data_IF_410444377364
#
_entry.id   IF_410444377364
#
_cell.length_a   1.000
_cell.length_b   1.000
_cell.length_c   1.000
_cell.angle_alpha   90.00
_cell.angle_beta   90.00
_cell.angle_gamma   90.00
#
_symmetry.space_group_name_H-M   'P 1'
#
loop_
_entity.id
_entity.type
_entity.pdbx_description
1 polymer ?
#
# COMPACT_ATOMS: atom_id res chain seq x y z
N UNK A 1 -109.78 100.93 116.17
CA UNK A 1 -110.61 101.53 115.71
C UNK A 1 -111.17 101.21 114.38
N UNK A 2 -111.91 100.33 113.94
CA UNK A 2 -113.64 100.76 113.88
C UNK A 2 -114.22 101.90 112.69
N UNK A 3 -114.76 101.13 112.01
CA UNK A 3 -115.54 101.35 110.70
C UNK A 3 -115.04 100.92 109.80
N UNK A 4 -115.41 100.83 108.51
CA UNK A 4 -117.09 100.66 108.19
C UNK A 4 -117.73 99.58 106.95
N UNK A 5 -118.63 99.29 107.79
CA UNK A 5 -119.79 98.00 106.02
C UNK A 5 -119.60 98.95 104.85
N UNK A 6 -119.69 98.43 103.90
CA UNK A 6 -120.23 98.49 102.31
C UNK A 6 -119.35 98.35 101.61
N UNK A 7 -119.66 97.98 100.00
CA UNK A 7 -121.49 97.42 99.92
C UNK A 7 -121.12 97.23 98.63
N UNK A 8 -122.65 95.45 98.95
CA UNK A 8 -122.57 94.58 97.64
C UNK A 8 -120.83 94.05 96.86
N UNK A 9 -121.37 92.54 96.31
CA UNK A 9 -120.99 92.44 95.48
C UNK A 9 -121.90 92.83 94.53
N UNK A 10 -121.77 93.80 93.45
CA UNK A 10 -121.82 93.20 91.92
C UNK A 10 -121.68 92.12 91.69
N UNK A 11 -122.68 91.22 91.71
CA UNK A 11 -122.21 90.28 90.63
C UNK A 11 -122.05 90.62 89.23
N UNK A 12 -121.01 91.00 88.97
CA UNK A 12 -120.49 90.97 87.80
C UNK A 12 -120.65 90.25 86.41
N UNK A 13 -121.88 90.95 85.91
CA UNK A 13 -122.57 89.68 84.77
C UNK A 13 -121.04 89.29 84.01
N UNK A 14 -120.44 88.09 84.11
CA UNK A 14 -119.41 87.65 83.47
C UNK A 14 -119.27 88.42 81.86
N UNK A 15 -118.13 89.19 81.30
CA UNK A 15 -118.86 89.85 80.71
C UNK A 15 -118.25 89.17 78.79
N UNK A 16 -119.74 88.92 78.63
CA UNK A 16 -120.03 88.53 77.67
C UNK A 16 -119.77 88.94 76.11
N UNK A 17 -119.42 88.53 75.26
CA UNK A 17 -119.23 88.98 73.76
C UNK A 17 -120.51 88.88 72.88
N UNK A 18 -120.69 89.44 72.44
CA UNK A 18 -122.50 89.69 71.76
C UNK A 18 -122.12 88.45 70.20
N UNK A 19 -123.05 87.42 70.04
CA UNK A 19 -122.81 86.26 69.50
C UNK A 19 -123.30 86.86 67.68
N UNK A 20 -122.53 87.08 66.95
CA UNK A 20 -122.80 87.17 65.61
C UNK A 20 -122.45 85.95 64.50
N UNK A 21 -123.25 86.02 63.67
CA UNK A 21 -123.31 84.94 63.05
C UNK A 21 -121.85 84.12 61.87
N UNK A 22 -121.61 85.58 62.14
CA UNK A 22 -119.73 84.78 61.48
C UNK A 22 -118.71 85.82 62.71
N UNK A 23 -118.52 85.06 64.14
CA UNK A 23 -117.73 86.16 64.62
C UNK A 23 -116.69 84.47 65.06
N UNK A 24 -115.83 85.06 66.06
CA UNK A 24 -114.90 84.14 66.43
C UNK A 24 -115.12 82.87 67.26
N UNK A 25 -114.16 81.80 67.39
CA UNK A 25 -114.88 80.41 67.77
C UNK A 25 -115.11 80.79 69.51
N UNK A 26 -116.35 80.50 70.07
CA UNK A 26 -116.04 80.84 71.19
C UNK A 26 -115.28 80.12 72.53
N UNK A 27 -114.79 78.98 72.04
CA UNK A 27 -114.03 78.19 73.05
C UNK A 27 -113.06 78.69 72.97
N UNK A 28 -111.83 79.11 71.67
CA UNK A 28 -111.04 79.72 71.89
C UNK A 28 -110.59 81.08 72.28
N UNK A 29 -111.98 81.86 72.12
CA UNK A 29 -112.19 83.27 73.08
C UNK A 29 -111.83 83.15 74.64
N UNK A 30 -112.75 82.12 75.36
CA UNK A 30 -112.93 81.51 76.75
C UNK A 30 -111.43 80.83 77.08
N UNK A 31 -110.77 79.97 76.28
CA UNK A 31 -109.53 79.48 76.76
C UNK A 31 -108.74 80.71 76.60
N UNK A 32 -108.40 81.51 75.81
CA UNK A 32 -107.61 82.85 75.79
C UNK A 32 -108.33 83.58 77.13
N UNK A 33 -108.79 84.31 77.20
CA UNK A 33 -109.57 84.91 78.13
C UNK A 33 -109.22 84.26 79.89
N UNK A 34 -109.53 83.17 80.27
CA UNK A 34 -109.00 82.06 81.09
C UNK A 34 -107.59 82.12 81.31
N UNK A 35 -107.13 82.04 80.20
CA UNK A 35 -105.28 82.52 80.31
C UNK A 35 -104.90 84.10 81.08
N UNK A 36 -105.30 84.88 80.02
CA UNK A 36 -105.22 85.97 80.30
C UNK A 36 -105.66 86.67 81.90
N UNK A 37 -106.68 86.01 82.40
CA UNK A 37 -106.88 86.24 83.67
C UNK A 37 -105.99 85.45 84.93
N UNK A 38 -105.39 84.21 84.25
CA UNK A 38 -104.02 83.34 85.20
C UNK A 38 -102.99 84.33 85.02
N UNK A 39 -102.56 84.69 84.09
CA UNK A 39 -101.61 85.45 83.87
C UNK A 39 -101.22 87.08 84.14
N UNK A 40 -102.58 87.36 84.34
CA UNK A 40 -102.92 88.82 85.43
C UNK A 40 -102.92 88.36 86.94
N UNK A 41 -103.44 87.30 87.56
CA UNK A 41 -103.66 86.88 88.82
C UNK A 41 -102.00 86.66 89.23
N UNK A 42 -101.11 86.16 88.15
CA UNK A 42 -99.93 85.89 88.29
C UNK A 42 -98.81 86.95 88.80
N UNK A 43 -99.15 88.01 87.60
CA UNK A 43 -98.45 89.46 87.68
C UNK A 43 -98.84 90.15 88.81
N UNK A 44 -100.13 90.09 89.04
CA UNK A 44 -100.45 91.12 90.60
C UNK A 44 -99.54 90.51 92.03
N UNK A 45 -99.59 89.03 91.81
CA UNK A 45 -98.90 88.16 93.17
C UNK A 45 -97.27 88.82 93.02
N UNK A 46 -97.01 88.56 91.90
CA UNK A 46 -95.22 89.04 90.99
C UNK A 46 -95.10 90.58 91.98
N UNK A 47 -95.82 91.07 91.29
CA UNK A 47 -96.05 92.46 91.83
C UNK A 47 -95.75 93.11 93.16
N UNK A 48 -96.82 92.52 94.04
CA UNK A 48 -97.08 92.57 95.73
C UNK A 48 -96.46 91.59 96.31
N UNK A 49 -95.10 90.59 95.72
CA UNK A 49 -94.26 89.98 96.38
C UNK A 49 -92.75 91.01 96.10
N UNK A 50 -92.84 91.95 94.89
CA UNK A 50 -92.08 92.84 94.96
C UNK A 50 -92.07 94.02 95.59
N UNK A 51 -93.03 94.18 96.00
CA UNK A 51 -93.00 95.37 97.15
C UNK A 51 -93.28 95.24 98.40
N UNK A 52 -93.33 93.78 98.77
CA UNK A 52 -93.02 93.38 100.11
C UNK A 52 -91.25 93.31 100.20
N UNK A 53 -90.31 93.03 99.06
CA UNK A 53 -89.16 92.80 98.71
C UNK A 53 -88.28 94.40 98.94
N UNK A 54 -88.99 95.40 98.04
CA UNK A 54 -88.47 97.04 98.73
C UNK A 54 -89.25 97.35 99.94
N UNK A 55 -90.04 97.07 100.35
CA UNK A 55 -90.05 97.20 102.14
C UNK A 55 -89.43 96.82 102.99
N UNK A 56 -88.72 95.47 102.87
CA UNK A 56 -87.49 94.47 103.55
C UNK A 56 -86.47 95.89 103.25
N UNK A 57 -86.07 95.51 101.87
CA UNK A 57 -84.40 96.65 101.90
C UNK A 57 -85.13 97.48 102.12
N UNK A 58 -85.94 98.63 102.16
CA UNK A 58 -85.71 99.94 102.48
C UNK A 58 -85.38 99.91 104.30
N UNK A 59 -86.27 98.87 105.16
CA UNK A 59 -85.54 98.37 106.36
C UNK A 59 -84.29 98.24 106.92
N UNK A 60 -83.80 97.74 105.85
CA UNK A 60 -82.26 97.52 105.75
C UNK A 60 -81.62 98.43 105.50
N UNK A 61 -81.53 99.29 104.64
CA UNK A 61 -80.64 100.14 104.12
C UNK A 61 -80.95 101.61 105.12
N UNK A 62 -82.07 101.04 105.84
CA UNK A 62 -82.09 102.23 107.00
C UNK A 62 -81.85 102.23 108.66
N UNK A 63 -81.64 100.74 108.62
CA UNK A 63 -80.81 100.03 109.86
C UNK A 63 -79.21 100.32 109.36
N UNK A 64 -78.61 100.23 108.30
CA UNK A 64 -77.33 100.45 108.01
C UNK A 64 -76.75 101.12 108.24
N UNK A 65 -77.95 102.49 107.52
CA UNK A 65 -77.74 103.86 107.47
C UNK A 65 -77.25 104.30 109.58
N UNK A 66 -78.24 103.83 110.13
CA UNK A 66 -78.07 104.87 111.76
C UNK A 66 -76.65 103.72 112.33
N UNK A 67 -76.68 102.40 111.87
CA UNK A 67 -75.14 101.92 112.37
C UNK A 67 -73.77 102.22 111.94
N UNK A 68 -73.91 103.18 110.66
CA UNK A 68 -73.02 103.29 110.32
C UNK A 68 -72.71 104.88 110.50
N UNK A 69 -73.93 105.73 111.00
CA UNK A 69 -73.73 107.13 111.32
C UNK A 69 -73.24 106.89 113.31
N UNK A 70 -73.58 105.92 113.60
CA UNK A 70 -72.76 105.51 114.98
C UNK A 70 -71.68 105.24 115.60
N UNK A 71 -71.29 104.56 114.29
CA UNK A 71 -69.95 103.98 113.93
C UNK A 71 -68.92 105.32 113.66
N UNK A 72 -69.68 106.04 112.72
CA UNK A 72 -68.89 107.55 113.05
C UNK A 72 -68.87 108.05 114.06
N UNK A 73 -69.60 108.50 114.70
CA UNK A 73 -69.96 109.06 115.77
C UNK A 73 -68.85 108.83 117.02
N UNK A 74 -69.00 107.47 117.15
CA UNK A 74 -67.57 106.79 117.83
C UNK A 74 -66.77 107.03 117.76
N UNK A 75 -66.35 106.95 116.28
CA UNK A 75 -64.68 107.21 115.55
C UNK A 75 -64.09 108.73 115.34
N UNK A 76 -65.22 109.48 115.87
CA UNK A 76 -65.33 111.38 115.49
C UNK A 76 -64.79 111.03 117.50
N UNK A 77 -65.39 110.81 118.16
CA UNK A 77 -65.19 110.64 119.31
C UNK A 77 -63.64 109.92 120.18
N UNK A 78 -63.63 109.04 119.43
CA UNK A 78 -62.02 108.34 119.53
C UNK A 78 -61.55 108.83 119.19
N UNK A 79 -61.07 109.84 117.61
CA UNK A 79 -60.24 110.56 117.00
C UNK A 79 -60.14 112.51 117.78
N UNK A 80 -61.21 112.60 118.26
CA UNK A 80 -61.03 113.82 118.59
C UNK A 80 -60.86 114.37 120.03
N UNK A 81 -61.70 113.36 121.16
CA UNK A 81 -61.29 113.94 122.53
C UNK A 81 -59.57 113.77 122.31
N UNK A 82 -59.74 114.90 123.79
CA UNK A 82 -58.27 114.83 124.06
C UNK A 82 -57.51 113.26 125.09
N UNK A 83 -56.52 113.31 125.58
CA UNK A 83 -56.05 111.71 125.63
C UNK A 83 -56.32 111.55 127.54
N UNK A 84 -57.68 110.85 127.63
CA UNK A 84 -58.16 111.15 128.87
C UNK A 84 -57.59 109.43 129.31
N UNK A 85 -57.35 108.50 130.62
CA UNK A 85 -56.95 107.22 130.91
C UNK A 85 -57.68 106.68 130.10
N UNK A 86 -59.06 106.84 129.97
CA UNK A 86 -60.17 105.70 129.51
C UNK A 86 -60.09 106.11 127.50
N UNK A 87 -59.52 106.85 127.18
CA UNK A 87 -59.38 106.72 125.76
C UNK A 87 -57.95 106.16 125.40
N UNK A 88 -56.81 106.35 126.16
CA UNK A 88 -55.83 105.46 125.84
C UNK A 88 -55.91 103.87 126.39
N UNK A 89 -56.82 103.47 127.37
CA UNK A 89 -57.27 102.09 127.15
C UNK A 89 -58.03 101.40 125.96
N UNK A 90 -58.60 102.12 125.58
CA UNK A 90 -59.52 102.24 124.52
C UNK A 90 -58.66 101.99 123.15
N UNK A 91 -57.66 103.25 122.97
CA UNK A 91 -57.23 103.19 121.83
C UNK A 91 -55.76 102.03 122.14
N UNK A 92 -55.42 101.74 123.04
CA UNK A 92 -54.23 100.50 122.96
C UNK A 92 -55.19 98.94 122.58
N UNK A 93 -56.62 99.08 123.65
CA UNK A 93 -57.36 97.31 122.95
C UNK A 93 -57.50 97.56 121.29
N UNK A 94 -57.93 98.76 120.65
CA UNK A 94 -57.87 98.83 119.15
C UNK A 94 -56.39 98.17 118.35
N UNK A 95 -55.15 99.15 119.26
CA UNK A 95 -54.01 98.63 118.36
C UNK A 95 -53.39 97.77 119.11
N UNK A 96 -54.23 96.54 119.69
CA UNK A 96 -53.77 95.25 120.05
C UNK A 96 -54.81 94.56 119.14
N UNK A 97 -55.76 94.87 118.93
CA UNK A 97 -56.72 94.18 117.91
C UNK A 97 -56.27 94.45 116.44
N UNK A 98 -55.74 94.96 115.87
CA UNK A 98 -54.97 95.44 114.78
C UNK A 98 -53.69 94.35 114.60
N UNK A 99 -52.60 94.64 116.21
CA UNK A 99 -51.54 93.41 115.65
C UNK A 99 -52.16 92.26 115.68
N UNK A 100 -53.26 91.33 116.60
CA UNK A 100 -54.11 90.64 116.23
C UNK A 100 -54.16 89.96 114.46
N UNK A 101 -55.16 91.23 113.96
CA UNK A 101 -55.32 91.19 112.43
C UNK A 101 -54.06 91.13 111.74
N UNK A 102 -52.94 91.70 112.44
CA UNK A 102 -51.77 91.65 111.78
C UNK A 102 -50.87 90.43 111.58
N UNK A 103 -50.78 89.86 112.62
CA UNK A 103 -50.52 88.42 112.72
C UNK A 103 -51.06 87.68 112.15
N UNK A 104 -52.57 87.24 112.38
CA UNK A 104 -53.78 86.22 112.09
C UNK A 104 -53.10 86.43 110.39
N UNK A 105 -53.21 87.74 109.25
CA UNK A 105 -52.80 87.91 108.23
C UNK A 105 -51.34 87.83 107.72
N UNK A 106 -50.20 87.70 108.69
CA UNK A 106 -48.97 87.56 108.42
C UNK A 106 -48.72 85.66 108.74
N UNK A 107 -49.89 84.96 109.28
CA UNK A 107 -49.99 83.44 109.50
C UNK A 107 -50.53 82.83 108.38
N UNK A 108 -51.87 83.32 108.31
CA UNK A 108 -52.36 83.15 106.71
C UNK A 108 -51.62 82.78 105.47
N UNK A 109 -51.31 84.49 104.88
CA UNK A 109 -49.71 84.63 104.19
C UNK A 109 -48.81 83.47 104.29
N UNK A 110 -48.27 83.56 105.19
CA UNK A 110 -47.56 81.76 105.32
C UNK A 110 -47.97 80.63 105.32
N UNK A 111 -49.15 80.41 105.49
CA UNK A 111 -50.37 79.05 105.67
C UNK A 111 -50.53 78.98 103.86
N UNK A 112 -50.68 80.27 103.16
CA UNK A 112 -51.32 79.87 101.77
C UNK A 112 -50.25 79.99 100.84
N UNK A 113 -48.81 80.27 101.57
CA UNK A 113 -47.61 79.91 100.60
C UNK A 113 -47.29 78.83 101.02
N UNK A 114 -47.16 77.92 102.16
CA UNK A 114 -46.82 76.72 102.46
C UNK A 114 -47.51 75.91 101.75
N UNK A 115 -49.16 76.31 101.44
CA UNK A 115 -49.99 75.59 100.48
C UNK A 115 -49.34 75.75 99.37
N UNK A 116 -49.15 77.02 98.32
CA UNK A 116 -49.06 76.91 97.38
C UNK A 116 -47.94 76.23 96.80
N UNK A 117 -46.64 76.19 97.59
CA UNK A 117 -45.40 75.60 97.60
C UNK A 117 -45.80 73.73 97.89
N UNK A 118 -46.53 73.36 98.29
CA UNK A 118 -46.90 72.27 98.64
C UNK A 118 -47.71 71.63 97.44
N UNK A 119 -48.85 72.39 96.83
CA UNK A 119 -49.52 72.13 95.38
C UNK A 119 -48.67 71.98 94.33
N UNK A 120 -47.48 73.13 94.34
CA UNK A 120 -46.70 72.61 93.03
C UNK A 120 -45.45 71.54 93.68
N UNK A 121 -45.09 71.08 94.33
CA UNK A 121 -44.48 70.20 94.60
C UNK A 121 -45.26 68.66 94.08
N UNK A 122 -46.65 68.93 94.73
CA UNK A 122 -47.47 67.95 94.42
C UNK A 122 -48.03 67.77 92.78
N UNK A 123 -48.30 68.84 92.33
CA UNK A 123 -48.33 68.81 90.54
C UNK A 123 -47.37 68.47 90.03
N UNK A 124 -46.13 68.80 90.30
CA UNK A 124 -44.94 68.34 89.49
C UNK A 124 -44.72 66.41 90.18
N UNK A 125 -44.77 66.20 91.27
CA UNK A 125 -44.73 64.87 91.40
C UNK A 125 -45.80 64.36 90.55
N UNK A 126 -46.89 64.78 90.14
CA UNK A 126 -48.09 64.00 89.92
C UNK A 126 -47.57 63.78 88.25
N UNK A 127 -47.16 65.13 87.99
CA UNK A 127 -46.62 64.87 86.44
C UNK A 127 -45.81 63.95 86.43
N UNK A 128 -44.53 64.13 86.72
CA UNK A 128 -43.73 63.29 87.07
C UNK A 128 -43.73 61.80 86.89
N UNK A 129 -44.82 61.32 88.28
CA UNK A 129 -45.63 59.71 87.65
C UNK A 129 -46.24 59.90 86.54
N UNK A 130 -47.03 60.61 86.39
CA UNK A 130 -47.89 60.67 84.49
C UNK A 130 -46.71 60.21 83.50
N UNK A 131 -45.32 61.07 83.60
CA UNK A 131 -44.36 60.88 82.26
C UNK A 131 -43.58 59.81 82.74
N UNK A 132 -43.25 59.18 84.06
CA UNK A 132 -42.79 58.38 84.11
C UNK A 132 -43.80 56.76 84.07
N UNK A 133 -44.88 56.91 84.05
CA UNK A 133 -46.06 55.67 83.59
C UNK A 133 -46.16 55.08 82.21
N UNK A 134 -45.98 56.62 81.81
CA UNK A 134 -46.42 56.81 80.10
C UNK A 134 -45.03 56.29 79.38
N UNK A 135 -43.65 56.56 80.06
CA UNK A 135 -42.94 56.01 79.25
C UNK A 135 -42.60 54.46 79.41
N UNK A 136 -43.15 54.28 80.73
CA UNK A 136 -43.16 52.58 81.00
C UNK A 136 -44.22 51.60 80.28
N UNK A 137 -45.54 52.40 80.15
CA UNK A 137 -46.12 51.75 78.76
C UNK A 137 -46.08 52.07 77.41
N UNK A 138 -44.92 53.17 76.99
CA UNK A 138 -44.56 52.88 75.78
C UNK A 138 -43.79 52.17 75.83
N UNK A 139 -42.79 51.63 76.28
CA UNK A 139 -40.96 50.88 76.42
C UNK A 139 -41.84 49.38 76.33
N UNK A 140 -43.20 49.14 77.39
CA UNK A 140 -43.56 47.86 77.22
C UNK A 140 -43.96 47.81 75.94
N UNK A 141 -45.15 48.74 75.29
CA UNK A 141 -46.16 48.64 74.38
C UNK A 141 -44.77 47.95 72.75
N UNK A 142 -43.70 48.54 72.99
CA UNK A 142 -42.71 48.66 71.92
C UNK A 142 -42.16 46.96 71.90
N UNK A 143 -41.87 46.66 73.23
CA UNK A 143 -41.55 45.74 73.74
C UNK A 143 -41.96 44.53 73.37
N UNK A 144 -43.71 44.28 73.40
CA UNK A 144 -44.68 43.17 72.63
C UNK A 144 -44.83 43.55 71.18
N UNK A 145 -44.45 44.65 70.52
CA UNK A 145 -44.81 44.85 69.56
C UNK A 145 -43.49 44.33 68.55
N UNK A 146 -42.07 44.35 69.16
CA UNK A 146 -41.45 43.70 68.97
C UNK A 146 -41.32 42.22 69.17
N UNK A 147 -41.57 41.47 69.81
CA UNK A 147 -41.77 40.04 70.47
C UNK A 147 -42.80 39.26 69.28
N UNK A 148 -43.99 40.26 69.07
CA UNK A 148 -44.86 39.70 67.93
C UNK A 148 -44.40 40.07 66.67
N UNK A 149 -43.48 40.83 66.38
CA UNK A 149 -42.76 41.03 64.32
C UNK A 149 -41.88 39.98 65.07
N UNK A 150 -41.03 39.87 66.07
CA UNK A 150 -40.12 38.80 65.89
C UNK A 150 -40.35 37.26 65.64
N UNK A 151 -41.81 36.76 66.52
CA UNK A 151 -42.50 35.87 66.39
C UNK A 151 -43.15 35.63 65.06
N UNK A 152 -43.99 36.57 64.40
CA UNK A 152 -44.32 36.60 63.00
C UNK A 152 -42.93 36.33 61.79
N UNK A 153 -41.90 36.72 61.98
CA UNK A 153 -40.90 36.84 61.25
C UNK A 153 -40.48 34.84 61.32
N UNK A 154 -40.24 35.10 62.39
CA UNK A 154 -39.86 33.29 62.63
C UNK A 154 -40.77 32.62 62.04
N UNK A 155 -42.01 32.35 62.65
CA UNK A 155 -43.07 31.59 61.93
C UNK A 155 -42.97 31.64 60.37
N UNK A 156 -42.87 32.70 60.09
CA UNK A 156 -43.36 32.62 58.18
C UNK A 156 -41.27 32.62 57.87
N UNK A 157 -40.30 32.39 58.50
CA UNK A 157 -39.45 32.12 57.64
C UNK A 157 -39.35 30.76 58.05
N UNK A 158 -39.76 29.67 59.29
CA UNK A 158 -39.82 28.00 59.47
C UNK A 158 -40.78 27.75 58.50
N UNK A 159 -42.09 28.47 58.21
CA UNK A 159 -42.62 28.11 56.83
C UNK A 159 -42.25 28.40 55.57
N UNK A 160 -41.65 29.41 55.48
CA UNK A 160 -40.56 29.09 54.21
C UNK A 160 -39.87 28.13 53.75
N UNK A 161 -39.36 27.70 54.88
CA UNK A 161 -37.58 26.72 55.00
C UNK A 161 -38.16 25.73 54.87
N UNK A 162 -39.83 25.64 55.44
CA UNK A 162 -40.55 23.85 55.43
C UNK A 162 -41.45 23.86 54.06
N UNK A 163 -41.81 24.43 53.41
CA UNK A 163 -41.95 25.04 51.73
C UNK A 163 -41.15 24.96 51.06
N UNK A 164 -40.16 24.86 50.77
CA UNK A 164 -38.97 25.20 50.41
C UNK A 164 -37.91 23.97 50.13
N UNK A 165 -37.74 23.04 51.41
CA UNK A 165 -37.41 22.39 51.70
C UNK A 165 -38.50 20.86 51.45
N UNK A 166 -39.84 20.51 51.59
CA UNK A 166 -40.69 19.88 50.78
C UNK A 166 -40.37 19.61 49.27
N UNK A 167 -40.59 21.30 49.07
CA UNK A 167 -40.53 21.34 47.23
C UNK A 167 -39.11 20.84 46.92
N UNK A 168 -37.69 21.43 47.26
CA UNK A 168 -37.20 20.39 46.90
C UNK A 168 -36.76 18.75 46.97
N UNK A 169 -37.18 18.43 48.40
CA UNK A 169 -37.77 17.07 48.83
C UNK A 169 -38.69 16.08 47.25
N UNK A 170 -39.73 17.38 46.81
CA UNK A 170 -40.16 16.71 45.93
C UNK A 170 -39.85 16.75 44.61
N UNK A 171 -38.72 17.25 44.38
CA UNK A 171 -37.81 18.07 42.93
C UNK A 171 -36.92 16.66 43.28
N UNK A 172 -36.37 16.52 44.13
CA UNK A 172 -35.50 15.05 43.68
C UNK A 172 -36.19 13.82 43.83
N UNK A 173 -37.01 13.62 44.20
CA UNK A 173 -38.00 12.23 44.56
C UNK A 173 -38.55 12.18 42.91
N UNK A 174 -39.22 13.34 42.27
CA UNK A 174 -39.11 13.10 40.86
C UNK A 174 -38.05 12.77 40.10
N UNK A 175 -37.37 14.00 40.19
CA UNK A 175 -35.53 12.98 39.59
C UNK A 175 -35.44 12.36 39.31
N UNK A 176 -35.56 11.91 40.88
CA UNK A 176 -35.17 10.01 41.08
C UNK A 176 -35.80 9.13 40.04
N UNK A 177 -37.26 8.75 40.48
CA UNK A 177 -38.20 8.31 39.61
C UNK A 177 -38.15 8.57 38.54
N UNK A 178 -37.83 9.49 37.21
CA UNK A 178 -37.74 9.74 36.22
C UNK A 178 -36.42 9.03 35.86
N UNK A 179 -35.47 9.37 36.27
CA UNK A 179 -33.98 8.41 36.08
C UNK A 179 -33.76 6.80 36.46
N UNK A 180 -34.47 6.45 37.28
CA UNK A 180 -34.80 5.27 37.36
C UNK A 180 -35.79 4.71 36.18
N UNK A 181 -37.03 5.23 35.45
CA UNK A 181 -37.54 4.92 34.83
C UNK A 181 -36.89 5.14 33.51
N UNK A 182 -36.18 5.88 33.43
CA UNK A 182 -35.15 6.28 32.31
C UNK A 182 -34.59 4.84 31.88
N UNK A 183 -33.55 4.58 33.26
CA UNK A 183 -32.80 3.57 32.92
C UNK A 183 -33.55 2.26 32.92
N UNK A 184 -34.33 1.80 33.59
CA UNK A 184 -35.11 0.72 33.36
C UNK A 184 -35.62 0.76 32.06
N UNK A 185 -36.17 1.59 30.99
CA UNK A 185 -36.51 1.56 30.21
C UNK A 185 -35.26 1.00 28.76
N UNK A 186 -33.82 1.94 29.19
CA UNK A 186 -33.41 1.87 28.33
C UNK A 186 -32.58 0.55 28.55
N UNK A 187 -32.51 0.02 29.52
CA UNK A 187 -31.93 -1.85 29.48
C UNK A 187 -33.20 -2.49 29.15
N UNK A 188 -34.08 -2.44 29.22
CA UNK A 188 -35.20 -3.52 28.54
C UNK A 188 -35.07 -2.78 27.12
N UNK A 189 -34.89 -1.91 26.46
CA UNK A 189 -34.78 -1.45 24.81
C UNK A 189 -33.23 -2.52 24.81
N UNK A 190 -32.13 -2.07 25.47
CA UNK A 190 -30.91 -2.97 25.12
C UNK A 190 -30.89 -4.06 25.19
N UNK A 191 -31.92 -5.12 25.84
CA UNK A 191 -32.24 -6.07 26.34
C UNK A 191 -32.82 -6.70 25.09
N UNK A 192 -33.93 -5.81 24.92
CA UNK A 192 -34.75 -6.88 23.86
C UNK A 192 -33.97 -6.58 22.11
N UNK A 193 -33.00 -5.44 22.01
CA UNK A 193 -32.01 -5.67 20.81
C UNK A 193 -31.04 -6.75 20.43
N UNK A 194 -30.57 -7.39 22.30
CA UNK A 194 -29.48 -8.50 22.36
C UNK A 194 -30.51 -9.49 21.67
N UNK A 195 -31.63 -9.53 22.46
CA UNK A 195 -32.81 -11.05 22.26
C UNK A 195 -32.54 -10.83 20.53
N UNK A 196 -33.17 -9.78 20.31
CA UNK A 196 -33.10 -9.47 18.35
C UNK A 196 -32.10 -9.70 17.93
N UNK A 197 -30.82 -9.35 18.07
CA UNK A 197 -29.59 -9.57 17.55
C UNK A 197 -29.34 -10.80 17.50
N UNK A 198 -29.36 -11.85 18.47
CA UNK A 198 -28.94 -13.19 18.90
C UNK A 198 -29.85 -13.85 17.82
N UNK A 199 -31.83 -13.62 17.87
CA UNK A 199 -32.32 -14.39 16.96
C UNK A 199 -31.86 -14.12 15.28
N UNK A 200 -31.59 -12.74 15.44
CA UNK A 200 -30.88 -12.67 13.61
C UNK A 200 -30.17 -13.58 13.66
N UNK A 201 -29.03 -13.52 14.14
CA UNK A 201 -27.67 -14.25 14.54
C UNK A 201 -28.38 -16.38 14.30
N UNK A 202 -28.71 -16.31 14.94
CA UNK A 202 -29.24 -17.51 15.57
C UNK A 202 -29.74 -18.26 13.36
N UNK A 203 -30.90 -17.70 13.60
CA UNK A 203 -31.39 -18.08 11.76
C UNK A 203 -30.41 -17.92 11.50
N UNK A 204 -29.33 -16.91 10.80
CA UNK A 204 -28.33 -16.62 10.02
C UNK A 204 -27.42 -18.06 10.09
N UNK A 205 -27.09 -18.41 11.41
CA UNK A 205 -26.46 -19.90 11.26
C UNK A 205 -26.84 -21.20 10.60
N UNK A 206 -28.77 -21.22 11.04
CA UNK A 206 -29.29 -22.08 10.65
C UNK A 206 -29.27 -22.09 8.79
N UNK A 207 -29.99 -20.95 8.54
CA UNK A 207 -29.41 -20.76 6.64
C UNK A 207 -28.62 -20.66 6.52
N UNK A 208 -26.96 -20.56 7.06
CA UNK A 208 -26.08 -21.19 6.54
C UNK A 208 -25.74 -22.91 6.32
N UNK A 209 -25.75 -23.08 7.70
CA UNK A 209 -25.69 -24.48 7.88
C UNK A 209 -26.58 -25.76 7.20
N UNK A 210 -27.87 -25.02 6.85
CA UNK A 210 -28.87 -25.43 5.45
C UNK A 210 -28.66 -25.93 4.52
N UNK A 211 -27.68 -24.35 3.91
CA UNK A 211 -26.94 -24.12 2.92
C UNK A 211 -25.53 -24.95 2.51
N UNK A 212 -25.53 -25.48 3.56
CA UNK A 212 -23.98 -26.37 3.33
C UNK A 212 -24.52 -27.55 3.52
N UNK A 213 -25.32 -28.35 3.87
CA UNK A 213 -25.71 -29.71 3.92
C UNK A 213 -26.54 -29.66 2.20
N UNK A 214 -27.39 -28.55 1.68
CA UNK A 214 -27.56 -28.46 0.85
C UNK A 214 -26.45 -28.80 -0.56
N UNK A 215 -25.12 -27.99 -0.20
CA UNK A 215 -23.97 -27.95 -0.71
C UNK A 215 -23.62 -29.26 -0.91
N UNK A 216 -23.64 -29.57 -0.33
CA UNK A 216 -23.06 -30.90 0.25
C UNK A 216 -23.21 -32.21 -0.17
N UNK A 217 -25.00 -32.33 0.17
CA UNK A 217 -25.59 -33.06 -1.06
C UNK A 217 -25.86 -33.10 -2.86
N UNK A 218 -25.34 -31.78 -3.09
CA UNK A 218 -25.41 -31.59 -4.40
C UNK A 218 -23.74 -31.90 -4.99
N UNK A 219 -23.09 -31.66 -4.09
CA UNK A 219 -21.45 -32.14 -4.32
C UNK A 219 -21.09 -33.76 -4.25
N UNK A 220 -21.95 -34.43 -3.56
CA UNK A 220 -22.03 -35.66 -3.50
C UNK A 220 -22.09 -36.37 -4.82
N UNK A 221 -23.99 -36.21 -5.18
CA UNK A 221 -25.04 -35.92 -6.12
C UNK A 221 -24.07 -35.80 -7.60
N UNK A 222 -23.20 -34.78 -7.89
CA UNK A 222 -22.10 -34.73 -8.41
C UNK A 222 -20.80 -35.80 -8.52
N UNK A 223 -20.02 -36.03 -7.42
CA UNK A 223 -19.64 -37.23 -7.63
C UNK A 223 -19.78 -38.25 -7.80
N UNK A 224 -21.21 -38.83 -7.44
CA UNK A 224 -22.36 -39.98 -7.63
C UNK A 224 -22.33 -40.08 -8.78
N UNK A 225 -22.35 -38.99 -9.58
CA UNK A 225 -22.98 -39.29 -11.07
C UNK A 225 -21.80 -39.00 -12.00
N UNK A 226 -20.74 -38.08 -11.60
CA UNK A 226 -19.47 -38.33 -12.72
C UNK A 226 -18.67 -39.72 -12.52
N UNK A 227 -18.59 -40.71 -11.36
CA UNK A 227 -18.14 -41.89 -11.56
C UNK A 227 -18.86 -42.68 -12.53
N UNK A 228 -20.35 -42.67 -12.39
CA UNK A 228 -21.60 -43.53 -13.32
C UNK A 228 -20.60 -43.41 -15.09
N UNK A 229 -20.79 -41.97 -14.92
CA UNK A 229 -19.93 -41.30 -16.51
C UNK A 229 -18.68 -42.22 -16.69
N UNK A 230 -17.64 -42.12 -15.61
CA UNK A 230 -16.49 -42.35 -15.79
C UNK A 230 -16.22 -43.84 -15.94
N UNK A 231 -17.00 -44.77 -14.97
CA UNK A 231 -17.18 -45.98 -14.94
C UNK A 231 -17.96 -46.81 -16.69
N UNK A 232 -18.74 -45.52 -16.91
CA UNK A 232 -19.71 -46.02 -17.97
C UNK A 232 -18.98 -46.29 -19.28
N UNK A 233 -17.77 -44.53 -19.58
CA UNK A 233 -16.91 -44.63 -20.44
C UNK A 233 -15.87 -45.08 -20.56
N UNK A 234 -15.34 -46.16 -19.29
CA UNK A 234 -14.71 -46.92 -19.11
C UNK A 234 -14.48 -48.71 -19.47
N UNK A 235 -15.96 -48.77 -19.59
CA UNK A 235 -16.94 -49.77 -19.87
C UNK A 235 -16.69 -50.13 -21.26
N UNK A 236 -17.17 -48.87 -21.68
CA UNK A 236 -17.49 -48.79 -23.26
C UNK A 236 -16.46 -49.05 -23.85
N UNK A 237 -14.93 -47.97 -23.32
CA UNK A 237 -13.64 -48.29 -23.92
C UNK A 237 -12.82 -49.50 -23.71
N UNK A 238 -13.29 -50.59 -22.63
CA UNK A 238 -13.10 -51.56 -22.65
C UNK A 238 -13.65 -52.90 -23.50
N UNK A 239 -15.14 -52.29 -23.63
CA UNK A 239 -15.71 -53.22 -24.80
C UNK A 239 -14.95 -53.11 -26.41
N UNK A 240 -15.17 -51.74 -26.69
CA UNK A 240 -14.58 -50.93 -27.71
C UNK A 240 -13.02 -51.66 -28.51
N UNK A 241 -11.83 -51.46 -27.27
CA UNK A 241 -10.66 -52.16 -27.47
C UNK A 241 -10.59 -53.98 -27.32
N UNK A 242 -11.56 -54.32 -26.56
CA UNK A 242 -11.50 -55.80 -26.66
C UNK A 242 -12.20 -56.26 -28.49
N UNK A 243 -13.03 -55.42 -28.66
CA UNK A 243 -13.52 -55.66 -30.27
C UNK A 243 -12.50 -55.25 -30.88
N UNK A 244 -11.81 -54.16 -30.89
CA UNK A 244 -10.64 -53.15 -31.57
C UNK A 244 -9.26 -54.53 -31.83
N UNK A 245 -9.61 -55.36 -30.49
CA UNK A 245 -8.37 -56.86 -30.44
C UNK A 245 -8.88 -57.90 -30.80
N UNK A 246 -10.27 -58.50 -30.82
CA UNK A 246 -10.97 -59.43 -31.59
C UNK A 246 -10.60 -59.07 -33.18
N UNK A 247 -11.10 -58.50 -33.87
CA UNK A 247 -11.17 -57.98 -34.77
C UNK A 247 -9.80 -57.96 -35.48
N UNK A 248 -8.52 -57.41 -34.94
CA UNK A 248 -7.41 -57.48 -34.83
C UNK A 248 -6.36 -59.07 -34.85
N UNK A 249 -6.77 -59.58 -34.28
CA UNK A 249 -6.80 -61.58 -34.20
C UNK A 249 -7.05 -62.10 -35.08
N UNK A 250 -8.60 -61.82 -35.14
CA UNK A 250 -9.33 -62.53 -36.50
C UNK A 250 -8.91 -62.27 -38.11
N UNK A 251 -7.94 -60.51 -38.09
CA UNK A 251 -7.47 -60.34 -39.28
C UNK A 251 -5.65 -60.95 -39.50
N UNK A 252 -5.57 -61.20 -38.34
CA UNK A 252 -4.22 -61.52 -38.49
C UNK A 252 -4.06 -63.51 -38.69
N UNK A 253 -5.44 -63.78 -37.84
CA UNK A 253 -5.50 -65.39 -38.53
C UNK A 253 -5.87 -65.36 -39.88
N UNK A 254 -6.35 -64.27 -40.45
CA UNK A 254 -6.81 -64.39 -41.96
C UNK A 254 -5.43 -64.26 -42.72
N UNK A 255 -4.60 -63.01 -42.15
CA UNK A 255 -3.16 -63.07 -43.15
C UNK A 255 -2.22 -64.06 -42.61
N UNK A 256 -1.80 -64.69 -41.58
CA UNK A 256 -1.83 -66.02 -40.94
C UNK A 256 -1.54 -67.14 -41.81
N UNK A 257 -3.58 -67.14 -42.13
CA UNK A 257 -3.74 -68.49 -43.18
C UNK A 257 -3.53 -68.18 -44.61
N UNK A 258 -3.48 -66.46 -45.27
CA UNK A 258 -3.52 -66.91 -46.86
C UNK A 258 -1.98 -66.49 -47.00
N UNK A 259 -1.23 -66.09 -45.99
CA UNK A 259 0.14 -66.27 -46.37
C UNK A 259 0.83 -67.64 -46.39
N UNK A 260 -0.03 -68.82 -45.49
CA UNK A 260 0.62 -70.31 -45.32
C UNK A 260 -0.03 -70.97 -46.45
N UNK A 261 -1.40 -70.55 -47.17
CA UNK A 261 -1.77 -70.68 -48.57
C UNK A 261 -0.88 -70.53 -49.41
N UNK A 262 -0.42 -69.07 -49.72
CA UNK A 262 0.38 -68.62 -50.74
C UNK A 262 1.86 -69.42 -50.52
N UNK A 263 2.50 -69.52 -49.42
CA UNK A 263 3.74 -70.95 -48.74
C UNK A 263 3.66 -72.12 -49.59
N UNK A 264 2.71 -72.85 -48.96
CA UNK A 264 2.12 -74.21 -49.98
C UNK A 264 1.77 -74.01 -51.32
N UNK A 265 1.16 -73.05 -51.96
CA UNK A 265 1.35 -72.98 -53.17
C UNK A 265 2.38 -72.46 -54.20
N UNK A 266 3.48 -72.06 -53.36
CA UNK A 266 4.61 -71.09 -53.69
C UNK A 266 5.63 -73.19 -53.87
N UNK A 267 6.01 -73.41 -52.64
CA UNK A 267 6.01 -75.00 -52.68
C UNK A 267 5.45 -75.61 -53.31
N UNK A 268 4.67 -75.68 -53.82
CA UNK A 268 4.22 -77.14 -54.91
C UNK A 268 4.67 -76.72 -56.09
N UNK A 269 4.91 -75.28 -56.73
CA UNK A 269 5.19 -75.17 -57.49
C UNK A 269 6.93 -75.20 -57.69
N UNK A 270 7.46 -74.91 -56.67
CA UNK A 270 9.04 -75.05 -56.46
C UNK A 270 9.36 -76.79 -56.83
N UNK A 271 8.52 -77.72 -55.72
CA UNK A 271 8.76 -79.20 -56.70
C UNK A 271 8.31 -79.39 -57.45
N UNK A 272 6.96 -78.95 -58.35
CA UNK A 272 6.86 -78.96 -59.57
C UNK A 272 8.19 -78.49 -60.29
N UNK A 273 9.06 -78.00 -60.55
CA UNK A 273 9.89 -76.82 -61.02
C UNK A 273 11.33 -77.90 -60.76
N UNK A 274 11.00 -78.16 -59.52
CA UNK A 274 12.64 -79.32 -59.35
C UNK A 274 12.51 -80.52 -60.26
N UNK A 275 11.35 -80.83 -59.91
CA UNK A 275 11.05 -82.15 -60.92
C UNK A 275 11.92 -81.73 -62.15
N UNK A 276 10.81 -81.18 -62.65
CA UNK A 276 11.47 -80.50 -64.52
C UNK A 276 12.40 -80.23 -64.74
N UNK A 277 13.38 -79.76 -63.74
CA UNK A 277 15.03 -79.60 -63.61
C UNK A 277 15.38 -80.70 -63.61
N UNK A 278 15.26 -81.76 -62.75
CA UNK A 278 15.61 -82.97 -62.91
C UNK A 278 15.68 -83.59 -64.10
N UNK A 279 14.59 -83.86 -64.21
CA UNK A 279 14.14 -84.35 -66.00
C UNK A 279 14.60 -83.75 -67.10
N UNK A 280 15.07 -82.60 -67.06
CA UNK A 280 16.19 -82.48 -67.90
C UNK A 280 17.36 -82.40 -67.50
N UNK A 281 18.15 -82.72 -66.32
CA UNK A 281 19.64 -83.33 -66.06
C UNK A 281 19.51 -84.48 -66.27
N UNK A 282 19.20 -85.60 -66.54
CA UNK A 282 18.93 -86.91 -66.39
C UNK A 282 18.74 -87.11 -67.96
N UNK A 283 18.16 -86.45 -68.94
CA UNK A 283 17.78 -86.25 -70.64
C UNK A 283 19.47 -85.47 -71.12
N UNK A 284 20.36 -84.37 -69.85
CA UNK A 284 21.32 -84.11 -70.24
C UNK A 284 22.66 -85.31 -70.10
N UNK A 285 22.25 -85.87 -69.20
CA UNK A 285 23.37 -86.95 -68.73
C UNK A 285 23.05 -88.21 -69.48
N UNK A 286 22.06 -88.51 -70.06
CA UNK A 286 21.77 -89.97 -71.57
C UNK A 286 22.57 -89.19 -72.56
N UNK A 287 22.00 -87.90 -72.95
CA UNK A 287 22.78 -87.24 -74.41
C UNK A 287 24.47 -87.41 -73.89
N UNK A 288 25.19 -86.77 -72.67
CA UNK A 288 26.31 -87.19 -72.68
C UNK A 288 27.04 -88.22 -72.32
N UNK A 289 26.35 -89.06 -71.82
CA UNK A 289 26.69 -90.62 -71.85
C UNK A 289 26.64 -90.80 -73.35
N UNK A 290 25.80 -90.73 -74.55
CA UNK A 290 26.16 -90.97 -75.92
C UNK A 290 27.03 -90.62 -76.38
N UNK A 291 27.10 -89.42 -76.10
CA UNK A 291 28.75 -88.63 -76.55
C UNK A 291 29.87 -89.19 -76.51
N UNK A 292 30.33 -89.14 -75.20
CA UNK A 292 31.33 -89.56 -74.48
C UNK A 292 31.08 -91.32 -74.79
N UNK A 293 30.80 -92.08 -74.89
CA UNK A 293 30.89 -93.20 -75.96
C UNK A 293 31.22 -93.31 -76.68
N UNK A 294 31.00 -92.60 -77.77
CA UNK A 294 31.23 -92.36 -79.44
C UNK A 294 32.06 -91.31 -79.47
N UNK A 295 32.64 -91.10 -78.55
CA UNK A 295 33.82 -90.37 -78.26
C UNK A 295 34.91 -91.34 -78.22
N UNK A 296 34.90 -92.03 -77.06
CA UNK A 296 35.67 -93.64 -76.91
C UNK A 296 35.71 -93.81 -77.73
N UNK A 297 35.26 -94.81 -78.81
CA UNK A 297 34.79 -95.97 -79.50
C UNK A 297 35.88 -94.89 -81.06
N UNK A 298 35.82 -93.76 -81.20
CA UNK A 298 36.52 -93.16 -82.16
C UNK A 298 37.83 -92.94 -82.18
N UNK A 299 38.16 -92.57 -80.58
CA UNK A 299 39.67 -92.71 -80.19
C UNK A 299 40.19 -93.82 -80.13
N UNK A 300 39.84 -95.06 -79.83
CA UNK A 300 40.67 -96.43 -80.03
C UNK A 300 40.27 -96.20 -81.58
N UNK A 301 39.67 -96.58 -82.43
CA UNK A 301 40.18 -96.49 -84.01
C UNK A 301 41.41 -95.43 -84.56
N UNK A 302 41.19 -94.47 -83.97
CA UNK A 302 42.20 -93.50 -84.77
C UNK A 302 43.84 -93.97 -83.78
N UNK A 303 43.85 -93.94 -82.70
CA UNK A 303 44.88 -94.67 -81.66
C UNK A 303 45.66 -95.61 -82.65
N UNK A 304 44.59 -96.72 -82.97
CA UNK A 304 44.85 -97.92 -83.88
C UNK A 304 45.65 -97.86 -85.45
N UNK A 305 44.82 -97.05 -85.76
CA UNK A 305 45.40 -96.43 -86.85
C UNK A 305 47.07 -96.02 -87.07
N UNK A 306 47.08 -94.51 -85.66
CA UNK A 306 48.10 -93.86 -85.54
C UNK A 306 49.55 -95.00 -85.29
N UNK A 307 49.19 -95.77 -84.29
CA UNK A 307 50.51 -97.13 -84.31
C UNK A 307 51.02 -97.86 -85.64
N UNK A 308 50.03 -97.98 -86.40
CA UNK A 308 50.48 -98.71 -87.73
C UNK A 308 50.98 -97.60 -88.32
N UNK A 309 50.27 -96.22 -88.71
CA UNK A 309 51.50 -95.40 -89.66
C UNK A 309 52.82 -95.23 -88.61
N UNK A 310 52.89 -94.99 -87.16
CA UNK A 310 54.27 -94.96 -86.96
C UNK A 310 55.83 -95.58 -87.08
N UNK A 311 55.73 -96.94 -87.04
CA UNK A 311 55.52 -97.83 -87.69
C UNK A 311 56.44 -97.47 -88.79
N UNK A 312 55.53 -97.31 -89.94
CA UNK A 312 55.87 -97.30 -91.56
C UNK A 312 56.60 -96.20 -91.52
N UNK A 313 56.41 -94.77 -90.72
CA UNK A 313 56.92 -93.50 -90.98
C UNK A 313 58.23 -93.65 -89.79
N UNK A 314 58.74 -94.59 -89.06
CA UNK A 314 59.75 -94.88 -88.87
C UNK A 314 60.57 -95.61 -89.75
N UNK A 315 60.43 -96.46 -90.37
CA UNK A 315 61.44 -96.93 -91.80
C UNK A 315 61.22 -96.62 -92.40
N UNK A 316 60.55 -95.32 -92.57
CA UNK A 316 61.04 -94.60 -93.94
C UNK A 316 61.95 -93.58 -93.66
N UNK A 317 61.68 -93.19 -92.24
CA UNK A 317 62.50 -91.67 -91.86
C UNK A 317 63.65 -92.76 -91.37
N UNK A 318 63.92 -93.52 -91.35
CA UNK A 318 65.78 -94.60 -91.85
C UNK A 318 66.13 -94.57 -92.76
N UNK A 319 65.13 -94.93 -94.07
CA UNK A 319 65.66 -94.55 -95.49
C UNK A 319 65.76 -93.29 -95.63
N UNK A 320 65.10 -92.48 -95.13
CA UNK A 320 65.17 -90.99 -95.80
C UNK A 320 66.32 -90.08 -94.90
N UNK A 321 67.03 -90.55 -93.82
CA UNK A 321 67.52 -90.28 -93.48
C UNK A 321 69.30 -90.46 -93.78
N UNK A 322 69.38 -92.03 -94.49
CA UNK A 322 70.29 -91.92 -95.36
C UNK A 322 70.19 -91.23 -96.92
N UNK A 323 69.30 -91.22 -97.37
CA UNK A 323 68.95 -90.67 -98.46
C UNK A 323 69.56 -88.61 -98.46
N UNK A 324 68.88 -88.47 -97.35
CA UNK A 324 68.77 -86.71 -96.73
C UNK A 324 70.61 -86.59 -96.66
N UNK A 325 71.31 -87.52 -95.88
CA UNK A 325 72.82 -88.07 -95.69
C UNK A 325 73.86 -87.59 -97.31
N UNK A 326 72.91 -88.63 -98.03
CA UNK A 326 73.49 -88.47 -99.47
C UNK A 326 73.40 -87.63 -100.06
N UNK A 327 72.25 -87.07 -100.09
CA UNK A 327 71.99 -85.82 -100.77
C UNK A 327 72.19 -84.61 -100.25
N UNK A 328 73.08 -84.32 -98.90
CA UNK A 328 73.78 -83.17 -98.41
C UNK A 328 74.92 -83.38 -98.66
N UNK A 329 75.92 -85.06 -99.67
CA UNK A 329 76.70 -84.94 -99.70
C UNK A 329 77.24 -84.59 -100.95
N UNK A 330 76.17 -84.86 -101.87
CA UNK A 330 76.26 -84.55 -103.39
C UNK A 330 75.60 -83.29 -103.48
N UNK A 331 74.96 -82.36 -103.21
CA UNK A 331 74.89 -80.74 -102.46
C UNK A 331 75.63 -80.02 -102.02
N UNK A 332 76.63 -80.58 -101.05
CA UNK A 332 77.98 -79.98 -100.74
C UNK A 332 78.91 -80.33 -102.19
N UNK A 333 78.66 -81.20 -102.55
CA UNK A 333 79.53 -81.36 -104.44
C UNK A 333 79.26 -80.05 -104.61
N UNK A 334 77.87 -80.10 -105.28
CA UNK A 334 77.09 -79.42 -106.03
C UNK A 334 77.00 -78.05 -105.85
N UNK A 335 77.55 -77.21 -104.31
CA UNK A 335 77.88 -76.25 -103.77
C UNK A 335 78.94 -76.26 -103.73
N UNK A 336 80.32 -76.84 -103.78
CA UNK A 336 81.36 -76.67 -103.72
C UNK A 336 81.63 -76.32 -105.35
N UNK A 337 81.07 -77.07 -106.61
CA UNK A 337 81.43 -76.90 -107.55
C UNK A 337 80.66 -75.37 -108.10
N UNK A 338 79.74 -75.08 -107.42
CA UNK A 338 78.73 -73.56 -107.79
C UNK A 338 79.87 -72.22 -107.23
N UNK A 339 79.94 -72.78 -105.72
CA UNK A 339 81.22 -71.96 -105.61
C UNK A 339 82.64 -72.07 -105.91
N UNK A 340 83.35 -73.00 -106.59
CA UNK A 340 83.96 -72.89 -107.64
C UNK A 340 83.48 -72.13 -108.80
N UNK A 341 82.90 -72.02 -109.22
CA UNK A 341 81.90 -71.52 -110.20
C UNK A 341 81.92 -69.98 -110.36
N UNK A 342 81.91 -69.67 -108.63
CA UNK A 342 81.13 -68.23 -108.37
C UNK A 342 82.97 -67.46 -107.47
N UNK A 343 84.07 -68.44 -107.32
CA UNK A 343 84.99 -67.90 -107.64
C UNK A 343 85.69 -67.89 -108.66
N UNK A 344 85.81 -68.36 -109.65
CA UNK A 344 85.88 -68.41 -110.71
C UNK A 344 85.46 -67.35 -111.33
N UNK A 345 84.02 -66.95 -111.35
CA UNK A 345 83.41 -66.03 -111.68
C UNK A 345 83.83 -64.57 -110.95
N UNK A 346 83.60 -64.76 -109.85
CA UNK A 346 84.63 -63.78 -108.93
C UNK A 346 85.91 -63.17 -109.56
N UNK A 347 86.81 -64.65 -109.92
CA UNK A 347 88.09 -64.37 -109.94
C UNK A 347 88.12 -63.47 -111.73
N UNK A 348 87.25 -63.43 -112.52
CA UNK A 348 86.88 -62.89 -113.94
C UNK A 348 86.47 -61.81 -113.32
N UNK A 349 85.43 -61.53 -112.50
CA UNK A 349 84.78 -60.01 -112.30
C UNK A 349 85.79 -59.48 -111.38
N UNK A 350 86.70 -59.94 -110.44
CA UNK A 350 87.79 -59.50 -109.67
C UNK A 350 89.44 -59.11 -110.75
N UNK A 351 89.37 -60.29 -111.92
CA UNK A 351 90.34 -59.84 -113.10
C UNK A 351 89.71 -58.54 -113.79
N UNK A 352 88.42 -58.62 -114.38
CA UNK A 352 87.55 -57.52 -115.05
C UNK A 352 87.95 -56.61 -113.63
N UNK A 353 87.84 -56.29 -112.42
CA UNK A 353 87.71 -55.40 -111.70
C UNK A 353 89.06 -55.12 -111.18
N UNK A 354 90.03 -55.73 -111.52
CA UNK A 354 91.68 -55.51 -111.49
C UNK A 354 92.08 -54.80 -112.26
N UNK A 355 91.37 -55.40 -114.08
CA UNK A 355 91.55 -54.53 -115.03
C UNK A 355 91.30 -52.81 -114.92
N UNK A 356 89.86 -53.38 -114.64
CA UNK A 356 89.40 -51.62 -114.56
C UNK A 356 89.84 -50.29 -113.58
N UNK A 357 90.46 -51.18 -112.26
CA UNK A 357 90.96 -50.76 -111.16
C UNK A 357 92.24 -50.87 -111.45
N UNK A 358 92.98 -51.26 -112.11
CA UNK A 358 94.16 -50.79 -113.09
C UNK A 358 94.32 -50.03 -114.17
N UNK A 359 93.36 -50.12 -115.10
CA UNK A 359 92.82 -48.65 -115.37
C UNK A 359 92.59 -47.50 -115.29
N UNK A 360 91.76 -47.67 -113.97
CA UNK A 360 91.64 -46.55 -113.29
C UNK A 360 92.22 -46.09 -112.11
N UNK A 361 93.16 -46.90 -111.98
CA UNK A 361 94.56 -46.52 -111.26
C UNK A 361 95.64 -46.61 -112.22
N UNK A 362 95.81 -46.77 -113.42
CA UNK A 362 96.66 -46.02 -114.26
C UNK A 362 96.24 -45.18 -114.98
N UNK A 363 94.95 -44.67 -115.18
CA UNK A 363 94.20 -43.74 -115.57
C UNK A 363 94.33 -42.31 -114.46
N UNK A 364 94.19 -42.84 -112.90
CA UNK A 364 94.97 -42.48 -112.02
C UNK A 364 96.10 -42.02 -111.34
N UNK A 365 97.25 -42.52 -112.12
CA UNK A 365 98.41 -42.91 -112.01
C UNK A 365 99.07 -42.19 -113.13
N UNK A 366 98.16 -41.95 -114.16
CA UNK A 366 98.57 -40.75 -115.10
C UNK A 366 98.43 -39.72 -114.78
N UNK A 367 97.04 -39.82 -114.54
CA UNK A 367 96.75 -38.03 -114.23
C UNK A 367 97.36 -37.56 -113.21
N UNK A 368 97.77 -38.40 -111.64
CA UNK A 368 98.69 -38.43 -110.49
C UNK A 368 99.68 -38.38 -111.16
N UNK A 369 100.73 -38.57 -112.23
CA UNK A 369 101.64 -38.80 -112.69
C UNK A 369 101.73 -37.36 -113.69
N UNK A 370 100.74 -37.03 -114.42
CA UNK A 370 100.81 -35.61 -114.93
C UNK A 370 100.60 -34.35 -113.89
N UNK A 371 99.62 -34.36 -113.23
CA UNK A 371 99.63 -33.67 -112.10
C UNK A 371 101.06 -33.44 -111.40
N UNK A 372 101.70 -35.12 -110.66
CA UNK A 372 103.04 -34.93 -110.09
C UNK A 372 104.35 -34.72 -111.14
N UNK A 373 103.98 -34.49 -112.17
CA UNK A 373 104.66 -34.30 -113.28
C UNK A 373 104.88 -32.39 -113.68
N UNK A 374 103.78 -32.14 -113.73
CA UNK A 374 103.40 -30.46 -113.84
C UNK A 374 103.94 -29.74 -112.35
N UNK A 375 103.48 -30.63 -111.39
CA UNK A 375 104.23 -30.19 -109.89
C UNK A 375 105.38 -30.48 -109.97
N UNK A 376 105.82 -31.57 -110.38
CA UNK A 376 107.47 -31.66 -110.24
C UNK A 376 108.43 -30.66 -111.28
N UNK A 377 107.30 -30.60 -112.37
CA UNK A 377 108.14 -29.07 -113.75
C UNK A 377 108.22 -28.28 -112.73
N UNK A 378 106.63 -27.50 -112.11
CA UNK A 378 106.61 -26.49 -111.69
C UNK A 378 107.19 -26.42 -110.56
N UNK A 379 107.29 -27.26 -109.61
CA UNK A 379 108.39 -27.46 -108.51
C UNK A 379 109.86 -27.43 -108.78
N UNK A 380 110.57 -28.02 -110.08
CA UNK A 380 111.88 -27.86 -110.56
C UNK A 380 111.96 -26.59 -111.39
N UNK A 381 111.02 -25.80 -111.53
CA UNK A 381 111.39 -24.35 -112.43
C UNK A 381 110.90 -23.47 -110.97
N UNK A 382 110.26 -23.72 -109.97
CA UNK A 382 110.18 -22.96 -108.90
C UNK A 382 111.62 -23.30 -107.85
N UNK A 383 112.13 -24.31 -108.68
CA UNK A 383 113.30 -24.53 -107.41
C UNK A 383 114.99 -23.88 -108.48
N UNK A 384 114.38 -24.16 -109.65
CA UNK A 384 115.71 -23.45 -110.05
C UNK A 384 115.64 -22.06 -110.26
N UNK A 385 114.52 -21.24 -110.28
CA UNK A 385 114.41 -19.71 -109.63
C UNK A 385 114.22 -19.66 -108.07
N UNK A 386 114.54 -20.54 -107.70
CA UNK A 386 114.68 -20.57 -105.96
C UNK A 386 116.31 -20.99 -106.02
N UNK A 387 116.51 -21.41 -106.88
CA UNK A 387 118.25 -22.39 -106.90
C UNK A 387 119.11 -20.72 -107.12
N UNK A 388 118.62 -19.83 -108.31
CA UNK A 388 119.09 -18.38 -108.62
C UNK A 388 119.01 -17.90 -107.69
N UNK A 389 118.23 -17.47 -107.22
CA UNK A 389 117.92 -16.77 -105.90
C UNK A 389 118.63 -17.16 -104.79
N UNK A 390 118.43 -18.02 -104.54
CA UNK A 390 119.82 -19.20 -103.58
C UNK A 390 120.87 -18.87 -103.74
N UNK A 391 121.78 -18.89 -104.88
CA UNK A 391 122.88 -18.71 -105.43
C UNK A 391 123.19 -17.21 -105.37
N UNK A 392 121.92 -16.11 -105.94
CA UNK A 392 122.24 -14.48 -105.65
C UNK A 392 122.66 -14.45 -104.20
N UNK A 393 121.27 -15.26 -103.17
CA UNK A 393 121.28 -15.17 -101.29
C UNK A 393 122.62 -15.77 -100.78
N UNK A 394 123.01 -16.97 -101.56
CA UNK A 394 124.00 -17.31 -100.86
C UNK A 394 125.54 -16.53 -101.69
N UNK A 395 125.40 -16.27 -102.34
CA UNK A 395 126.56 -15.14 -102.75
C UNK A 395 126.57 -13.77 -101.49
N UNK A 396 124.99 -12.99 -101.86
CA UNK A 396 124.53 -12.12 -100.30
C UNK A 396 124.60 -12.85 -98.81
N UNK A 397 124.94 -13.89 -98.60
CA UNK A 397 125.20 -14.13 -97.62
C UNK A 397 126.16 -14.99 -96.83
N UNK A 398 127.15 -15.17 -98.20
CA UNK A 398 128.49 -15.21 -97.98
C UNK A 398 129.20 -13.92 -97.78
N UNK A 399 128.88 -12.89 -98.27
CA UNK A 399 129.20 -11.37 -98.02
C UNK A 399 128.41 -11.20 -96.94
N UNK A 400 127.57 -12.01 -96.41
CA UNK A 400 126.58 -11.31 -95.03
C UNK A 400 126.80 -12.40 -94.11
N UNK A 401 128.50 -12.95 -94.39
CA UNK A 401 129.40 -13.05 -93.08
C UNK A 401 129.15 -13.44 -91.80
N UNK A 402 130.38 -14.23 -91.46
CA UNK A 402 131.66 -13.61 -91.34
C UNK A 402 131.39 -12.18 -90.01
N UNK A 403 130.25 -11.85 -89.59
CA UNK A 403 130.23 -11.13 -89.02
C UNK A 403 129.46 -11.67 -87.63
N UNK A 404 128.43 -12.70 -87.96
CA UNK A 404 127.38 -13.19 -86.63
C UNK A 404 128.47 -14.11 -85.79
N UNK A 405 129.13 -15.13 -86.10
CA UNK A 405 129.31 -16.37 -85.31
C UNK A 405 130.69 -15.60 -83.91
N UNK A 406 130.29 -14.21 -83.49
CA UNK A 406 131.31 -13.43 -83.02
C UNK A 406 130.05 -13.33 -81.64
N UNK A 407 128.57 -13.58 -81.75
CA UNK A 407 128.12 -12.99 -81.56
C UNK A 407 127.55 -13.70 -79.52
N UNK A 408 126.79 -14.97 -79.65
CA UNK A 408 125.83 -15.35 -78.33
C UNK A 408 126.42 -16.45 -78.05
N UNK A 409 126.48 -17.50 -77.27
CA UNK A 409 127.83 -16.74 -75.93
C UNK A 409 126.34 -16.17 -74.76
N UNK A 410 125.69 -16.22 -74.96
CA UNK A 410 124.71 -15.52 -74.00
C UNK A 410 123.96 -16.68 -72.61
N UNK A 411 122.91 -17.64 -73.12
CA UNK A 411 121.70 -17.64 -72.15
C UNK A 411 121.71 -19.26 -72.18
N UNK A 412 121.12 -20.40 -71.39
CA UNK A 412 121.42 -20.25 -70.04
C UNK A 412 119.87 -19.41 -69.04
N UNK A 413 119.53 -20.27 -67.93
CA UNK A 413 118.47 -19.72 -67.10
C UNK A 413 117.33 -20.47 -67.93
N UNK A 414 116.28 -21.34 -67.50
CA UNK A 414 115.28 -21.12 -65.97
C UNK A 414 114.19 -22.15 -66.39
N UNK A 415 113.24 -22.79 -65.78
CA UNK A 415 113.20 -22.92 -64.40
C UNK A 415 111.30 -23.45 -63.72
N UNK A 416 111.09 -24.67 -62.73
CA UNK A 416 110.48 -25.27 -61.72
C UNK A 416 108.94 -25.78 -61.97
N UNK A 417 108.03 -26.94 -61.45
CA UNK A 417 106.84 -27.02 -61.43
C UNK A 417 106.25 -28.55 -60.54
N UNK A 418 105.07 -28.85 -60.49
CA UNK A 418 104.76 -29.92 -59.53
C UNK A 418 103.02 -30.97 -59.76
N UNK A 419 102.66 -31.68 -58.91
CA UNK A 419 101.28 -32.66 -59.09
C UNK A 419 100.04 -33.14 -58.67
N UNK A 420 99.35 -34.32 -58.59
CA UNK A 420 97.60 -34.58 -58.55
C UNK A 420 97.14 -35.47 -56.92
N UNK A 421 96.75 -36.80 -57.60
CA UNK A 421 95.01 -37.67 -57.07
C UNK A 421 94.81 -38.81 -56.22
N UNK A 422 93.34 -39.56 -55.98
CA UNK A 422 92.70 -40.25 -55.21
C UNK A 422 91.12 -41.07 -55.50
N UNK A 423 90.95 -42.00 -55.00
CA UNK A 423 89.37 -42.47 -54.94
C UNK A 423 89.35 -43.76 -53.35
N UNK A 424 87.73 -44.55 -53.30
CA UNK A 424 87.43 -45.36 -52.38
C UNK A 424 86.53 -46.46 -52.98
N UNK A 425 85.29 -47.33 -52.04
CA UNK A 425 85.13 -47.80 -50.84
C UNK A 425 84.23 -49.22 -49.98
N UNK A 426 83.47 -49.35 -49.40
CA UNK A 426 82.77 -50.77 -49.11
C UNK A 426 81.48 -50.92 -47.91
N UNK A 427 80.78 -51.99 -46.97
CA UNK A 427 80.00 -52.17 -46.56
C UNK A 427 79.28 -52.78 -44.90
N UNK A 428 77.99 -52.69 -44.36
CA UNK A 428 77.82 -53.25 -43.58
C UNK A 428 77.63 -53.31 -41.99
N UNK A 429 77.18 -53.44 -41.21
CA UNK A 429 76.57 -52.99 -39.95
C UNK A 429 76.94 -53.89 -38.70
N UNK A 430 77.49 -53.26 -37.51
CA UNK A 430 77.01 -53.99 -36.29
C UNK A 430 77.43 -53.13 -35.03
N UNK A 431 77.03 -52.69 -33.89
CA UNK A 431 77.53 -51.93 -32.90
C UNK A 431 79.03 -52.12 -31.73
N UNK A 432 79.84 -51.20 -31.69
CA UNK A 432 80.82 -51.46 -30.08
C UNK A 432 81.69 -50.42 -30.53
N UNK A 433 82.06 -49.48 -29.11
CA UNK A 433 82.86 -48.42 -29.00
C UNK A 433 84.52 -48.86 -28.11
N UNK A 434 84.94 -48.27 -27.93
CA UNK A 434 85.92 -47.67 -28.66
C UNK A 434 87.45 -47.82 -29.07
N UNK A 435 88.28 -47.18 -29.69
CA UNK A 435 89.56 -46.50 -29.64
C UNK A 435 90.82 -47.48 -28.78
N UNK A 436 91.99 -47.90 -28.75
CA UNK A 436 92.93 -46.84 -29.31
C UNK A 436 94.33 -47.99 -29.78
N UNK A 437 94.76 -47.15 -31.31
CA UNK A 437 96.12 -47.55 -31.42
C UNK A 437 97.09 -48.54 -31.59
N UNK A 438 97.75 -48.30 -32.75
CA UNK A 438 99.59 -48.73 -32.43
C UNK A 438 100.11 -50.59 -33.20
N UNK A 439 100.59 -50.70 -33.97
CA UNK A 439 101.49 -50.65 -34.85
C UNK A 439 102.63 -50.89 -34.09
N UNK A 440 104.21 -51.55 -34.69
CA UNK A 440 104.69 -51.46 -35.64
C UNK A 440 105.50 -52.88 -36.08
N UNK A 441 105.33 -53.52 -37.62
CA UNK A 441 106.48 -53.60 -38.15
C UNK A 441 107.28 -55.16 -38.04
N UNK A 442 108.67 -54.79 -38.61
CA UNK A 442 108.46 -55.19 -40.22
C UNK A 442 108.79 -56.70 -40.64
N UNK A 443 109.48 -57.48 -41.73
CA UNK A 443 110.54 -57.05 -42.80
C UNK A 443 109.81 -57.76 -43.87
N UNK A 444 111.04 -57.64 -45.74
CA UNK A 444 112.29 -57.29 -45.23
C UNK A 444 111.86 -56.85 -47.28
N UNK A 445 113.32 -55.72 -47.67
CA UNK A 445 113.72 -55.32 -48.95
C UNK A 445 112.82 -55.05 -49.64
#
# INVERSE_FOLDING_TARGET
MAGADGAGQPTARTPHFDVVLRGYNQRQVNERVTRLEFDLKNSNRARDAAAAQVGELTKLLNSMRADLDKTKMQLQNLANSPVSASNVTERVRVMMSLAEEEIADIRKDALDKAAATRGEAEKWAAEQREKHNRLLAETEARRKQLEVAHQQRTAELEKQFAERKSALEAEHDALRTRLTGEHEALVAEVRADGERVAAEFEKKSADLDARRVELDAKYKAYHDELDKEYDGLKSTLAAEHKKVLADAQAEAERIAAESEATRVAALAKLDEALAEKQAEAEKALAELESESLARAEKTTADASAQAAALVSAAEEKAAATLRDASDKATTTVAAADEKASTTVREADEKAAALVRDAEARTSALIREAEEKSAAAVALADQRAAAAADREASLRSAHDNLATQFHAAQAAVEAAMSVLKPLEDGSAAEEAGEPKTEQFPKPRQN
#
